data_IF_246576619255
#
_entry.id   IF_246576619255
#
_cell.length_a   1.000
_cell.length_b   1.000
_cell.length_c   1.000
_cell.angle_alpha   90.00
_cell.angle_beta   90.00
_cell.angle_gamma   90.00
#
_symmetry.space_group_name_H-M   'P 1'
#
loop_
_entity.id
_entity.type
_entity.pdbx_description
1 polymer ?
#
# COMPACT_ATOMS: atom_id res chain seq x y z
N UNK A 1 39.69 -55.07 -27.06
CA UNK A 1 38.55 -54.22 -27.65
C UNK A 1 37.72 -53.82 -26.52
N UNK A 2 37.64 -53.02 -26.34
CA UNK A 2 36.26 -52.16 -25.17
C UNK A 2 35.77 -51.20 -25.89
N UNK A 3 34.67 -51.48 -25.25
CA UNK A 3 33.37 -50.54 -26.01
C UNK A 3 33.72 -49.03 -25.21
N UNK A 4 33.27 -48.14 -26.03
CA UNK A 4 33.22 -47.01 -25.70
C UNK A 4 31.98 -46.65 -24.55
N UNK A 5 32.55 -45.80 -23.12
CA UNK A 5 31.99 -45.84 -22.54
C UNK A 5 30.69 -44.65 -22.47
N UNK A 6 29.16 -44.91 -21.71
CA UNK A 6 28.41 -43.98 -22.13
C UNK A 6 28.76 -42.70 -20.74
N UNK A 7 28.82 -41.98 -21.24
CA UNK A 7 29.00 -40.25 -20.83
C UNK A 7 27.85 -40.25 -19.89
N UNK A 8 27.96 -40.06 -17.96
CA UNK A 8 26.79 -39.72 -17.81
C UNK A 8 25.78 -38.32 -18.54
N UNK A 9 24.58 -38.83 -18.73
CA UNK A 9 23.91 -37.23 -19.36
C UNK A 9 24.18 -36.49 -18.31
N UNK A 10 24.91 -34.87 -18.33
CA UNK A 10 24.38 -33.90 -17.88
C UNK A 10 23.05 -33.89 -17.37
N UNK A 11 23.04 -33.75 -15.98
CA UNK A 11 21.52 -32.72 -15.44
C UNK A 11 21.14 -31.87 -15.89
N UNK A 12 20.32 -31.89 -17.31
CA UNK A 12 19.84 -30.56 -17.23
C UNK A 12 19.42 -29.43 -16.41
N UNK A 13 20.25 -28.45 -16.28
CA UNK A 13 19.76 -27.86 -15.32
C UNK A 13 18.85 -26.87 -15.83
N UNK A 14 17.21 -27.26 -15.05
CA UNK A 14 16.12 -26.62 -15.19
C UNK A 14 16.67 -24.89 -15.33
N UNK A 15 16.49 -24.39 -16.34
CA UNK A 15 16.33 -22.71 -16.00
C UNK A 15 14.56 -23.04 -15.90
N UNK A 16 13.78 -22.20 -15.20
CA UNK A 16 12.81 -22.07 -14.91
C UNK A 16 12.18 -20.40 -15.30
N UNK A 17 12.60 -20.57 -16.77
CA UNK A 17 12.29 -19.10 -17.22
C UNK A 17 10.29 -18.68 -16.91
N UNK A 18 9.74 -17.58 -16.07
CA UNK A 18 8.79 -17.26 -15.54
C UNK A 18 8.70 -15.74 -16.36
N UNK A 19 7.24 -15.36 -17.29
CA UNK A 19 6.74 -14.74 -17.29
C UNK A 19 5.91 -13.87 -16.15
N UNK A 20 6.20 -12.64 -15.52
CA UNK A 20 5.23 -12.15 -14.29
C UNK A 20 4.17 -11.01 -14.63
N UNK A 21 3.35 -10.65 -15.23
CA UNK A 21 2.43 -9.93 -15.90
C UNK A 21 1.24 -9.55 -14.73
N UNK A 22 1.61 -7.91 -14.39
CA UNK A 22 1.47 -7.65 -12.98
C UNK A 22 0.58 -6.18 -14.24
N UNK A 23 -0.63 -6.59 -13.79
CA UNK A 23 -1.91 -5.47 -13.98
C UNK A 23 -2.70 -4.89 -13.05
N UNK A 24 -2.52 -3.74 -12.78
CA UNK A 24 -2.73 -2.77 -11.98
C UNK A 24 -4.10 -2.10 -11.57
N UNK A 25 -3.87 -0.75 -10.75
CA UNK A 25 -5.19 -0.21 -11.06
C UNK A 25 -5.03 1.11 -11.79
N UNK A 26 -3.39 1.38 -12.31
CA UNK A 26 -3.07 2.26 -12.94
C UNK A 26 -1.79 2.53 -13.87
N UNK A 27 -0.82 0.99 -13.13
CA UNK A 27 -0.02 0.55 -14.26
C UNK A 27 -0.14 -1.17 -14.71
N UNK A 28 0.46 -1.10 -15.84
CA UNK A 28 0.71 -2.66 -16.34
C UNK A 28 2.77 -2.81 -16.42
N UNK A 29 3.03 -4.10 -15.80
CA UNK A 29 4.22 -4.63 -15.84
C UNK A 29 4.11 -5.52 -16.35
N UNK A 30 5.23 -6.08 -17.35
CA UNK A 30 5.29 -7.46 -17.76
C UNK A 30 7.48 -7.82 -17.79
N UNK A 31 7.31 -8.75 -16.57
CA UNK A 31 9.16 -9.65 -16.21
C UNK A 31 9.27 -10.30 -17.14
N UNK A 32 10.36 -10.56 -17.42
CA UNK A 32 10.44 -12.08 -17.44
C UNK A 32 11.73 -12.31 -16.85
N UNK A 33 11.37 -13.33 -16.29
CA UNK A 33 12.65 -13.88 -14.97
C UNK A 33 13.58 -14.99 -15.71
N UNK A 34 14.79 -15.52 -14.99
CA UNK A 34 14.69 -17.10 -15.14
C UNK A 34 15.45 -17.02 -13.54
N UNK A 35 15.13 -18.09 -13.17
CA UNK A 35 14.83 -18.83 -11.67
C UNK A 35 16.37 -20.00 -11.35
N UNK A 36 17.04 -19.94 -10.89
CA UNK A 36 18.11 -20.57 -10.77
C UNK A 36 18.84 -20.92 -9.27
N UNK A 37 18.45 -22.07 -8.50
CA UNK A 37 18.85 -21.98 -7.22
C UNK A 37 19.16 -21.05 -6.16
N UNK A 38 17.66 -20.39 -6.25
CA UNK A 38 17.80 -19.22 -5.35
C UNK A 38 18.56 -17.73 -5.98
N UNK A 39 19.05 -17.73 -7.35
CA UNK A 39 19.12 -16.86 -8.08
C UNK A 39 17.85 -16.21 -8.48
N UNK A 40 17.58 -15.14 -8.83
CA UNK A 40 16.39 -14.71 -9.77
C UNK A 40 17.24 -13.64 -10.62
N UNK A 41 17.18 -13.67 -11.82
CA UNK A 41 17.20 -12.55 -12.76
C UNK A 41 16.29 -12.30 -13.68
N UNK A 42 16.44 -11.13 -13.73
CA UNK A 42 15.60 -10.42 -14.84
C UNK A 42 16.37 -10.14 -15.69
N UNK A 43 15.56 -10.68 -16.75
CA UNK A 43 15.65 -10.91 -18.37
C UNK A 43 15.80 -9.38 -19.03
N UNK A 44 14.07 -9.09 -19.21
CA UNK A 44 13.76 -8.02 -19.93
C UNK A 44 12.51 -7.66 -18.79
N UNK A 45 12.32 -6.56 -18.64
CA UNK A 45 11.24 -5.68 -18.14
C UNK A 45 10.60 -4.68 -19.26
N UNK A 46 9.09 -4.88 -19.09
CA UNK A 46 8.89 -3.64 -19.90
C UNK A 46 7.40 -3.19 -19.89
N UNK A 47 6.73 -2.33 -19.91
CA UNK A 47 5.20 -1.57 -18.75
C UNK A 47 5.00 0.07 -19.76
N UNK A 48 3.70 -0.05 -19.02
CA UNK A 48 3.19 1.34 -19.22
C UNK A 48 2.54 1.74 -17.91
N UNK A 49 3.19 2.69 -17.24
CA UNK A 49 3.11 3.18 -16.34
C UNK A 49 1.75 4.46 -16.28
N UNK A 50 1.06 4.33 -17.17
CA UNK A 50 -0.70 4.96 -16.97
C UNK A 50 -1.40 4.16 -17.67
N UNK A 51 -1.20 3.11 -18.17
CA UNK A 51 -2.35 1.49 -18.12
C UNK A 51 -2.74 1.14 -17.06
N UNK A 52 -4.27 0.80 -16.50
CA UNK A 52 -4.80 0.18 -15.62
C UNK A 52 -5.63 -0.09 -15.53
N UNK A 53 -6.49 -0.45 -14.28
CA UNK A 53 -8.06 -0.62 -13.95
C UNK A 53 -8.83 0.25 -14.87
N UNK A 54 -8.24 1.70 -14.01
CA UNK A 54 -9.17 3.15 -14.43
C UNK A 54 -9.22 3.36 -15.81
N UNK A 55 -8.73 2.90 -17.00
CA UNK A 55 -8.60 2.54 -18.28
C UNK A 55 -9.58 1.99 -18.33
N UNK A 56 -9.60 0.73 -18.18
CA UNK A 56 -10.72 -0.24 -18.31
C UNK A 56 -12.56 0.47 -17.84
N UNK A 57 -12.26 1.37 -16.85
CA UNK A 57 -13.51 2.07 -15.71
C UNK A 57 -13.69 2.86 -16.68
N UNK A 58 -12.28 3.43 -17.33
CA UNK A 58 -12.90 4.71 -18.23
C UNK A 58 -13.34 4.68 -19.16
N UNK A 59 -13.02 3.78 -20.12
CA UNK A 59 -13.70 3.05 -21.46
C UNK A 59 -15.21 2.70 -21.02
N UNK A 60 -15.63 1.67 -19.66
CA UNK A 60 -16.80 1.34 -19.47
C UNK A 60 -17.82 2.77 -19.30
N UNK A 61 -17.12 3.08 -18.69
CA UNK A 61 -17.75 4.72 -18.46
C UNK A 61 -18.36 5.24 -19.39
N UNK A 62 -17.94 6.04 -20.41
CA UNK A 62 -17.32 6.16 -21.54
C UNK A 62 -18.73 5.40 -22.62
N UNK A 63 -18.47 4.30 -22.69
CA UNK A 63 -19.47 3.32 -23.01
C UNK A 63 -20.79 3.27 -22.64
N UNK A 64 -21.15 3.34 -21.13
CA UNK A 64 -22.50 3.46 -20.55
C UNK A 64 -23.18 5.24 -20.69
N UNK A 65 -21.96 5.89 -20.95
CA UNK A 65 -22.64 7.44 -20.86
C UNK A 65 -23.37 7.55 -21.78
N UNK A 66 -22.14 6.84 -23.34
CA UNK A 66 -23.11 6.92 -24.54
C UNK A 66 -24.49 6.17 -24.90
N UNK A 67 -24.33 5.20 -24.65
CA UNK A 67 -25.72 4.17 -24.03
C UNK A 67 -26.87 5.15 -23.63
N UNK A 68 -26.68 5.63 -22.27
CA UNK A 68 -27.58 6.29 -21.78
C UNK A 68 -28.19 7.65 -22.79
N UNK A 69 -27.26 7.98 -23.06
CA UNK A 69 -27.38 9.31 -23.83
C UNK A 69 -28.79 8.78 -25.21
N UNK A 70 -27.92 7.67 -26.01
CA UNK A 70 -28.85 6.90 -26.83
C UNK A 70 -30.36 6.91 -26.47
N UNK A 71 -30.73 6.12 -25.03
CA UNK A 71 -31.91 5.69 -25.22
C UNK A 71 -32.89 6.28 -24.05
N UNK A 72 -32.03 7.47 -23.56
CA UNK A 72 -32.87 8.34 -22.67
C UNK A 72 -32.68 10.19 -23.10
N UNK A 73 -31.92 10.20 -23.71
CA UNK A 73 -31.57 11.60 -24.51
C UNK A 73 -30.82 12.76 -23.50
N UNK A 74 -30.25 12.19 -22.63
CA UNK A 74 -30.23 12.92 -21.35
C UNK A 74 -28.35 12.67 -21.47
N UNK A 75 -27.77 13.57 -21.05
CA UNK A 75 -26.00 13.70 -21.42
C UNK A 75 -25.54 13.71 -19.73
N UNK A 76 -25.30 12.55 -19.27
CA UNK A 76 -24.65 12.40 -18.01
C UNK A 76 -23.48 12.81 -17.28
N UNK A 77 -22.49 13.65 -18.85
CA UNK A 77 -21.30 13.89 -18.11
C UNK A 77 -21.22 15.00 -17.27
N UNK A 78 -22.74 15.84 -17.42
CA UNK A 78 -22.46 16.83 -16.74
C UNK A 78 -23.50 16.88 -15.09
N UNK A 79 -23.08 15.69 -14.62
CA UNK A 79 -24.12 15.62 -13.54
C UNK A 79 -23.19 14.67 -12.51
N UNK A 80 -22.15 15.08 -12.00
CA UNK A 80 -21.21 14.27 -10.89
C UNK A 80 -21.63 13.79 -10.24
N UNK A 81 -22.10 13.79 -9.55
CA UNK A 81 -23.32 12.43 -8.68
C UNK A 81 -23.67 10.98 -9.52
N UNK A 82 -24.18 11.59 -10.67
CA UNK A 82 -24.76 10.32 -11.81
C UNK A 82 -22.85 9.72 -12.47
N UNK A 83 -22.06 10.49 -12.98
CA UNK A 83 -20.80 10.04 -13.09
C UNK A 83 -20.19 9.60 -12.06
N UNK A 84 -19.91 9.90 -10.64
CA UNK A 84 -19.46 9.07 -9.52
C UNK A 84 -20.38 7.50 -9.64
N UNK A 85 -21.23 7.51 -8.99
CA UNK A 85 -22.17 6.63 -9.06
C UNK A 85 -22.09 5.34 -10.63
N UNK A 86 -21.64 5.73 -11.79
CA UNK A 86 -21.60 5.27 -12.83
C UNK A 86 -20.42 4.50 -13.27
N UNK A 87 -19.30 5.07 -12.34
CA UNK A 87 -17.92 4.81 -12.20
C UNK A 87 -18.10 3.58 -11.33
N UNK A 88 -18.57 3.63 -10.03
CA UNK A 88 -18.61 2.28 -8.61
C UNK A 88 -19.35 1.11 -9.99
N UNK A 89 -20.27 1.30 -10.64
CA UNK A 89 -21.53 0.67 -10.97
C UNK A 89 -20.50 -0.25 -12.12
N UNK A 90 -19.69 0.52 -13.17
CA UNK A 90 -18.84 0.22 -13.98
C UNK A 90 -17.51 -1.07 -13.48
N UNK A 91 -16.90 -0.35 -12.26
CA UNK A 91 -15.83 -1.08 -11.50
C UNK A 91 -16.94 -2.41 -10.94
N UNK A 92 -17.43 -2.70 -10.47
CA UNK A 92 -18.20 -3.52 -9.93
C UNK A 92 -18.70 -4.56 -10.81
N UNK A 93 -19.34 -4.21 -11.78
CA UNK A 93 -19.72 -5.01 -13.13
C UNK A 93 -18.24 -5.50 -13.86
N UNK A 94 -17.40 -4.86 -14.11
CA UNK A 94 -15.82 -5.26 -14.54
C UNK A 94 -15.47 -6.08 -13.57
N UNK A 95 -15.76 -6.68 -12.08
CA UNK A 95 -16.01 -7.24 -11.42
C UNK A 95 -16.26 -8.81 -11.38
N UNK A 96 -17.74 -8.14 -11.25
CA UNK A 96 -18.79 -9.48 -11.71
C UNK A 96 -18.52 -10.07 -12.99
N UNK A 97 -18.08 -9.19 -14.09
CA UNK A 97 -17.94 -10.26 -15.74
C UNK A 97 -16.25 -10.94 -15.40
N UNK A 98 -15.66 -10.85 -14.33
CA UNK A 98 -14.63 -11.53 -13.67
C UNK A 98 -15.13 -13.30 -13.56
N UNK A 99 -16.28 -13.29 -13.09
CA UNK A 99 -16.63 -14.49 -12.51
C UNK A 99 -17.66 -15.05 -13.52
N UNK A 100 -18.48 -14.21 -14.31
CA UNK A 100 -19.99 -14.42 -15.11
C UNK A 100 -19.50 -14.56 -16.18
N UNK A 101 -20.06 -14.77 -17.45
CA UNK A 101 -20.05 -14.72 -19.12
C UNK A 101 -21.10 -13.46 -19.25
N UNK A 102 -21.80 -12.72 -18.42
CA UNK A 102 -22.83 -11.94 -18.84
C UNK A 102 -23.02 -10.65 -17.18
N UNK A 103 -22.85 -9.37 -17.24
CA UNK A 103 -23.86 -9.17 -15.76
C UNK A 103 -24.56 -8.20 -16.14
N UNK A 104 -25.25 -7.47 -15.41
CA UNK A 104 -26.35 -6.52 -15.35
C UNK A 104 -26.38 -5.41 -14.62
N UNK A 105 -25.91 -4.26 -15.38
CA UNK A 105 -25.64 -3.36 -14.87
C UNK A 105 -27.48 -2.37 -14.54
N UNK A 106 -27.37 -2.60 -13.44
CA UNK A 106 -28.85 -1.69 -13.01
C UNK A 106 -28.57 -0.97 -12.10
N UNK A 107 -28.94 0.55 -12.07
CA UNK A 107 -28.81 1.87 -11.89
C UNK A 107 -29.77 2.52 -11.63
N UNK A 108 -30.58 2.30 -10.51
CA UNK A 108 -32.04 3.10 -10.64
C UNK A 108 -32.09 5.02 -9.92
N UNK A 109 -32.73 5.41 -10.01
CA UNK A 109 -32.51 7.11 -10.50
C UNK A 109 -31.39 7.49 -10.31
N UNK A 110 -30.79 7.23 -11.33
CA UNK A 110 -29.87 7.74 -11.92
C UNK A 110 -29.23 9.09 -12.14
N UNK A 111 -30.46 9.62 -12.69
CA UNK A 111 -30.68 11.13 -12.78
C UNK A 111 -31.69 11.34 -13.14
N UNK A 112 -32.46 12.65 -13.05
CA UNK A 112 -33.85 13.48 -13.86
C UNK A 112 -33.78 14.49 -14.68
N UNK A 113 -34.91 14.29 -15.50
CA UNK A 113 -34.88 15.16 -16.73
C UNK A 113 -36.40 16.14 -16.28
N UNK A 114 -36.42 16.73 -17.54
CA UNK A 114 -38.02 17.13 -17.35
C UNK A 114 -39.38 16.41 -17.51
N UNK A 115 -38.88 15.07 -17.95
CA UNK A 115 -40.10 13.83 -17.45
C UNK A 115 -40.14 13.08 -16.53
N UNK A 116 -38.60 13.77 -16.05
CA UNK A 116 -39.01 12.42 -13.97
C UNK A 116 -37.52 11.74 -14.16
N UNK A 117 -37.56 10.88 -12.70
CA UNK A 117 -36.14 9.73 -12.77
C UNK A 117 -36.08 9.18 -13.82
N UNK A 118 -34.50 8.98 -14.20
CA UNK A 118 -34.05 7.63 -15.41
C UNK A 118 -33.20 6.98 -14.47
N UNK A 119 -33.10 5.68 -15.19
CA UNK A 119 -32.81 4.24 -14.61
C UNK A 119 -31.97 4.00 -15.56
N UNK A 120 -30.72 3.19 -15.56
CA UNK A 120 -30.14 1.97 -16.62
C UNK A 120 -29.97 0.79 -16.18
N UNK A 121 -30.41 -0.28 -17.27
CA UNK A 121 -29.76 -1.66 -17.27
C UNK A 121 -29.09 -2.02 -18.31
N UNK A 122 -27.95 -2.39 -18.32
CA UNK A 122 -27.32 -2.68 -19.25
C UNK A 122 -26.38 -4.44 -19.24
N UNK A 123 -26.10 -4.86 -20.10
CA UNK A 123 -25.57 -6.29 -20.81
C UNK A 123 -24.14 -6.44 -21.48
N UNK A 124 -23.25 -6.99 -21.07
CA UNK A 124 -21.66 -7.17 -22.01
C UNK A 124 -21.50 -8.64 -21.64
N UNK A 125 -20.00 -8.70 -23.04
CA UNK A 125 -19.92 -10.31 -23.00
C UNK A 125 -18.13 -9.89 -23.62
N UNK A 126 -17.36 -10.85 -24.20
CA UNK A 126 -16.00 -10.96 -24.28
C UNK A 126 -15.13 -11.68 -25.59
N UNK A 127 -13.66 -11.68 -26.11
CA UNK A 127 -13.00 -12.01 -27.31
C UNK A 127 -11.84 -11.14 -27.17
N UNK A 128 -10.84 -12.37 -27.97
CA UNK A 128 -9.22 -12.04 -27.78
C UNK A 128 -8.28 -12.20 -29.21
N UNK A 129 -7.13 -12.35 -29.10
CA UNK A 129 -5.72 -13.12 -30.05
C UNK A 129 -4.26 -13.21 -29.56
N UNK A 130 -3.41 -14.34 -29.68
CA UNK A 130 -2.07 -14.30 -29.47
C UNK A 130 -1.12 -14.03 -29.41
N UNK A 131 0.24 -14.76 -28.82
CA UNK A 131 1.02 -16.37 -29.41
C UNK A 131 2.17 -16.66 -28.48
N UNK A 132 2.74 -17.44 -27.78
CA UNK A 132 3.05 -18.06 -26.79
C UNK A 132 4.35 -18.41 -26.48
N UNK A 133 5.54 -19.36 -27.43
CA UNK A 133 5.95 -20.54 -27.26
C UNK A 133 7.48 -21.07 -26.09
N UNK A 134 8.10 -20.15 -25.46
CA UNK A 134 9.13 -20.29 -24.99
C UNK A 134 9.29 -20.03 -23.26
N UNK A 135 7.95 -19.39 -22.84
CA UNK A 135 7.75 -19.27 -21.28
C UNK A 135 7.96 -20.65 -20.56
N UNK A 136 8.47 -20.63 -19.39
CA UNK A 136 8.36 -22.26 -18.64
C UNK A 136 6.88 -22.22 -17.75
N UNK A 137 6.64 -20.69 -17.17
CA UNK A 137 5.32 -20.40 -16.31
C UNK A 137 4.67 -18.84 -16.22
N UNK A 138 3.24 -18.49 -16.21
CA UNK A 138 3.19 -17.42 -16.32
C UNK A 138 2.78 -17.15 -15.09
N UNK A 139 3.04 -15.86 -14.51
CA UNK A 139 2.49 -15.87 -13.04
C UNK A 139 1.19 -14.29 -13.51
N UNK A 140 0.18 -14.44 -12.83
CA UNK A 140 -0.99 -13.15 -13.36
C UNK A 140 -0.83 -12.17 -11.35
N UNK A 141 -0.61 -10.86 -11.50
CA UNK A 141 -0.11 -10.18 -10.51
C UNK A 141 -1.12 -9.27 -10.49
N UNK A 142 -1.53 -8.28 -9.66
CA UNK A 142 -2.12 -6.71 -9.50
C UNK A 142 -3.63 -7.36 -10.04
N UNK A 143 -4.66 -6.86 -9.23
CA UNK A 143 -6.03 -7.06 -9.61
C UNK A 143 -7.24 -6.98 -10.70
N UNK A 144 -6.05 -6.20 -11.61
CA UNK A 144 -6.80 -6.35 -13.04
C UNK A 144 -6.86 -7.74 -13.58
N UNK A 145 -5.58 -8.52 -13.50
CA UNK A 145 -5.10 -10.10 -14.22
C UNK A 145 -6.72 -10.89 -13.26
N UNK A 146 -7.52 -10.64 -12.62
CA UNK A 146 -8.73 -11.39 -12.47
C UNK A 146 -9.51 -11.53 -13.52
N UNK A 147 -9.57 -10.16 -14.38
CA UNK A 147 -10.65 -9.92 -15.41
C UNK A 147 -10.37 -11.75 -16.01
N UNK A 148 -11.06 -12.38 -16.62
CA UNK A 148 -10.85 -13.47 -17.89
C UNK A 148 -10.73 -12.76 -19.12
N UNK A 149 -11.07 -11.76 -19.51
CA UNK A 149 -10.79 -11.50 -20.90
C UNK A 149 -8.91 -11.25 -20.53
N UNK A 150 -8.50 -10.84 -19.21
CA UNK A 150 -7.20 -10.11 -19.47
C UNK A 150 -6.40 -11.83 -18.76
N UNK A 151 -6.89 -12.93 -18.41
CA UNK A 151 -6.29 -14.46 -18.67
C UNK A 151 -6.30 -14.78 -19.78
N UNK A 152 -7.66 -14.63 -20.52
CA UNK A 152 -7.57 -15.16 -21.74
C UNK A 152 -6.70 -14.78 -23.10
N UNK A 153 -6.67 -13.14 -22.49
CA UNK A 153 -5.75 -12.90 -23.61
C UNK A 153 -4.21 -12.79 -22.94
N UNK A 154 -3.73 -13.10 -21.93
CA UNK A 154 -2.05 -13.77 -21.69
C UNK A 154 -2.51 -15.39 -21.80
N UNK A 155 -3.37 -16.10 -21.91
CA UNK A 155 -3.60 -17.45 -22.16
C UNK A 155 -3.42 -17.56 -23.62
N UNK A 156 -3.56 -16.89 -24.49
CA UNK A 156 -3.44 -16.85 -25.65
C UNK A 156 -2.43 -15.88 -25.93
N UNK A 157 -1.80 -14.72 -25.29
CA UNK A 157 -0.20 -14.17 -25.48
C UNK A 157 0.85 -15.50 -25.64
N UNK A 158 0.50 -16.44 -23.74
CA UNK A 158 1.23 -17.15 -23.67
C UNK A 158 1.26 -18.63 -23.85
N UNK A 159 0.15 -18.87 -24.48
CA UNK A 159 -0.35 -20.11 -25.34
C UNK A 159 -0.49 -21.46 -24.43
N UNK A 160 -0.70 -20.70 -22.76
CA UNK A 160 -0.73 -21.85 -21.33
C UNK A 160 -1.73 -21.20 -20.84
N UNK A 161 -2.07 -21.62 -20.05
CA UNK A 161 -2.88 -21.29 -18.82
C UNK A 161 -2.03 -20.59 -17.60
N UNK A 162 -2.28 -19.38 -16.97
CA UNK A 162 -1.62 -18.74 -16.13
C UNK A 162 -1.58 -19.54 -14.96
N UNK A 163 -0.65 -19.64 -14.50
CA UNK A 163 -0.22 -20.23 -13.04
C UNK A 163 -1.77 -19.53 -11.80
N UNK A 164 -1.74 -20.39 -10.85
CA UNK A 164 -2.75 -20.09 -9.59
C UNK A 164 -1.66 -20.34 -8.17
N UNK A 165 -0.67 -20.17 -8.36
CA UNK A 165 0.40 -20.89 -7.52
C UNK A 165 0.24 -19.64 -6.38
N UNK A 166 -0.14 -18.01 -6.95
CA UNK A 166 0.14 -16.90 -6.57
C UNK A 166 -1.06 -16.55 -6.20
N UNK A 167 -0.93 -15.46 -5.46
CA UNK A 167 -2.63 -14.52 -4.52
C UNK A 167 -2.20 -13.12 -5.60
N UNK A 168 -2.73 -12.32 -6.69
CA UNK A 168 -2.17 -11.44 -7.16
C UNK A 168 -2.27 -9.70 -6.76
N UNK A 169 -3.17 -9.96 -5.44
CA UNK A 169 -3.32 -8.86 -4.27
C UNK A 169 -2.07 -8.77 -3.39
N UNK A 170 -1.41 -9.95 -2.90
CA UNK A 170 -0.61 -10.01 -1.67
C UNK A 170 0.81 -10.04 -2.55
N UNK A 171 1.16 -10.86 -3.62
CA UNK A 171 2.59 -11.11 -3.88
C UNK A 171 3.48 -10.26 -3.77
N UNK A 172 3.41 -9.14 -4.59
CA UNK A 172 4.06 -7.90 -4.28
C UNK A 172 4.79 -7.70 -2.66
N UNK A 173 3.81 -7.40 -1.93
CA UNK A 173 4.02 -7.00 -0.57
C UNK A 173 4.83 -8.38 -0.09
N UNK A 174 4.46 -9.65 0.00
CA UNK A 174 5.42 -10.76 0.43
C UNK A 174 6.84 -10.68 -0.32
N UNK A 175 7.26 -10.50 -1.50
CA UNK A 175 7.89 -10.27 -2.14
C UNK A 175 8.66 -9.06 -1.54
N UNK A 176 8.83 -8.07 -1.49
CA UNK A 176 9.28 -6.58 -0.44
C UNK A 176 9.32 -7.29 0.72
N UNK A 177 8.68 -8.02 1.42
CA UNK A 177 8.83 -8.40 3.03
C UNK A 177 9.94 -9.75 2.91
N UNK A 178 10.20 -10.30 2.00
CA UNK A 178 11.64 -11.62 1.73
C UNK A 178 12.62 -10.35 1.47
N UNK A 179 12.54 -9.12 0.64
CA UNK A 179 14.07 -8.45 0.35
C UNK A 179 14.12 -7.54 1.54
N UNK A 180 12.74 -7.35 2.33
CA UNK A 180 13.39 -6.75 3.85
C UNK A 180 14.49 -7.73 4.36
N UNK A 181 13.72 -9.02 4.82
CA UNK A 181 14.69 -10.50 5.40
C UNK A 181 15.83 -10.56 4.85
N UNK A 182 15.67 -10.49 3.66
CA UNK A 182 17.36 -10.49 2.86
C UNK A 182 18.37 -9.32 3.33
N UNK A 183 18.04 -8.24 3.36
CA UNK A 183 18.60 -6.68 3.17
C UNK A 183 18.77 -7.04 5.17
N UNK A 184 18.38 -7.41 5.92
CA UNK A 184 18.84 -7.95 7.31
C UNK A 184 19.47 -8.68 8.07
N UNK A 185 19.42 -9.92 6.38
CA UNK A 185 20.46 -11.20 6.41
C UNK A 185 20.08 -12.30 6.95
N UNK A 186 18.69 -11.91 7.33
CA UNK A 186 18.00 -12.83 7.89
C UNK A 186 17.11 -14.62 6.42
N UNK A 187 17.61 -14.12 5.47
CA UNK A 187 17.55 -15.06 4.29
C UNK A 187 18.55 -14.81 3.47
N UNK A 188 19.75 -15.79 3.16
CA UNK A 188 20.74 -15.87 2.94
C UNK A 188 20.76 -16.42 1.41
N UNK A 189 19.89 -16.94 1.24
CA UNK A 189 19.93 -18.19 -0.33
C UNK A 189 19.09 -17.48 -1.15
N UNK A 190 19.06 -16.04 -1.50
CA UNK A 190 18.86 -15.68 -2.26
C UNK A 190 19.44 -14.43 -3.00
N UNK A 191 19.06 -14.37 -4.46
CA UNK A 191 20.33 -13.48 -4.83
C UNK A 191 19.51 -12.82 -5.70
N UNK A 192 18.96 -11.96 -6.16
CA UNK A 192 18.21 -10.83 -6.80
C UNK A 192 18.97 -10.02 -7.89
N UNK A 193 18.93 -10.50 -8.83
CA UNK A 193 19.88 -9.82 -10.12
C UNK A 193 18.59 -9.02 -10.77
N UNK A 194 18.17 -7.39 -10.82
CA UNK A 194 16.99 -6.58 -11.71
C UNK A 194 18.01 -6.24 -12.86
N UNK A 195 17.06 -5.13 -13.61
CA UNK A 195 17.85 -4.50 -14.80
C UNK A 195 17.34 -3.06 -14.78
N UNK A 196 18.04 -2.21 -15.64
CA UNK A 196 17.32 -0.83 -15.83
C UNK A 196 16.19 -1.16 -16.79
N UNK A 197 15.06 -0.53 -17.41
CA UNK A 197 13.88 -0.71 -18.21
C UNK A 197 14.00 -0.01 -19.24
N UNK A 198 15.11 1.00 -19.00
CA UNK A 198 15.10 1.49 -20.52
C UNK A 198 16.42 2.24 -20.68
N UNK A 199 16.80 2.16 -22.13
CA UNK A 199 18.14 2.62 -22.38
C UNK A 199 18.75 4.57 -21.65
N UNK A 200 19.50 4.65 -21.16
CA UNK A 200 20.16 5.92 -20.61
C UNK A 200 21.22 6.21 -21.66
N UNK A 201 21.47 7.60 -21.88
CA UNK A 201 22.14 8.24 -22.51
C UNK A 201 22.09 9.43 -22.69
N UNK A 202 22.44 10.63 -24.09
CA UNK A 202 23.07 11.97 -23.81
C UNK A 202 22.40 12.19 -24.95
N UNK A 203 22.21 13.66 -24.98
CA UNK A 203 22.29 14.16 -26.11
C UNK A 203 23.51 14.64 -26.75
N UNK A 204 23.97 14.50 -27.79
CA UNK A 204 24.98 14.35 -28.67
C UNK A 204 24.63 15.30 -29.76
N UNK A 205 25.98 15.75 -30.75
CA UNK A 205 26.08 16.81 -31.72
C UNK A 205 24.50 16.77 -32.66
N UNK A 206 24.07 17.50 -33.26
CA UNK A 206 22.52 17.08 -34.22
C UNK A 206 21.34 16.80 -33.09
N UNK A 207 21.46 16.72 -31.99
CA UNK A 207 20.21 16.32 -31.36
C UNK A 207 20.12 14.50 -31.08
N UNK A 208 21.09 13.98 -31.45
CA UNK A 208 21.01 12.24 -31.52
C UNK A 208 21.42 11.90 -29.92
N UNK A 209 20.46 10.76 -29.19
CA UNK A 209 20.74 10.43 -28.04
C UNK A 209 21.36 9.16 -28.25
N UNK A 210 22.70 8.95 -27.76
CA UNK A 210 23.27 7.95 -28.13
C UNK A 210 23.78 7.30 -26.61
N UNK A 211 22.98 6.13 -26.53
CA UNK A 211 22.97 5.28 -25.50
C UNK A 211 24.43 4.85 -25.05
N UNK A 212 24.43 4.99 -23.72
CA UNK A 212 25.62 4.38 -22.66
C UNK A 212 24.98 3.00 -22.17
N UNK A 213 24.04 2.72 -21.45
CA UNK A 213 23.73 2.14 -21.04
C UNK A 213 22.00 1.06 -21.95
N UNK A 214 22.04 0.10 -22.08
CA UNK A 214 21.04 -0.30 -22.80
C UNK A 214 19.87 -0.64 -22.00
N UNK A 215 18.68 -0.21 -22.07
CA UNK A 215 17.32 -1.24 -21.57
C UNK A 215 17.95 -2.82 -21.11
N UNK A 216 17.51 -3.47 -20.02
CA UNK A 216 17.46 -4.75 -19.31
C UNK A 216 18.98 -5.00 -19.48
N UNK A 217 19.77 -3.69 -18.86
CA UNK A 217 20.97 -3.70 -18.47
C UNK A 217 21.05 -4.28 -16.64
N UNK A 218 21.56 -5.23 -16.71
CA UNK A 218 21.89 -5.56 -14.67
C UNK A 218 22.44 -4.91 -14.24
N UNK A 219 21.30 -4.12 -12.92
CA UNK A 219 22.17 -3.62 -11.81
C UNK A 219 22.45 -4.06 -10.67
N UNK A 220 23.92 -3.40 -10.02
CA UNK A 220 24.02 -2.35 -10.21
C UNK A 220 25.43 -2.38 -12.13
N UNK A 221 25.54 -1.21 -12.55
CA UNK A 221 26.30 -1.29 -13.04
C UNK A 221 26.98 -0.11 -13.52
N UNK A 222 28.34 -0.15 -14.07
CA UNK A 222 28.96 1.22 -14.84
C UNK A 222 29.38 1.33 -16.19
N UNK A 223 29.29 3.10 -17.09
CA UNK A 223 29.51 2.38 -17.74
C UNK A 223 30.14 4.44 -18.39
N UNK A 224 31.36 3.75 -18.95
CA UNK A 224 32.14 5.33 -19.29
C UNK A 224 32.11 5.53 -20.53
N UNK A 225 32.36 6.82 -21.14
CA UNK A 225 32.35 6.93 -22.98
C UNK A 225 32.90 8.19 -23.25
N UNK A 226 34.11 8.08 -23.18
CA UNK A 226 34.84 9.47 -23.46
C UNK A 226 34.00 10.30 -25.24
N UNK A 227 33.80 11.72 -25.05
CA UNK A 227 33.28 12.93 -25.36
C UNK A 227 34.14 13.63 -26.06
N UNK A 228 34.00 14.65 -26.85
CA UNK A 228 34.70 15.95 -26.84
C UNK A 228 33.82 17.14 -27.32
N UNK A 229 34.23 18.54 -27.14
CA UNK A 229 33.63 19.69 -28.06
C UNK A 229 33.26 19.52 -28.89
N UNK A 230 32.41 20.33 -29.43
CA UNK A 230 31.72 20.05 -30.75
C UNK A 230 32.45 21.26 -31.80
N UNK A 231 32.51 22.57 -31.16
CA UNK A 231 33.10 23.60 -31.65
C UNK A 231 34.89 24.24 -31.17
N UNK A 232 35.57 24.87 -31.72
CA UNK A 232 36.65 25.27 -31.40
C UNK A 232 36.46 26.32 -30.49
N UNK A 233 37.55 26.34 -29.44
CA UNK A 233 37.72 27.20 -28.67
C UNK A 233 36.33 27.05 -27.02
N UNK A 234 35.52 26.12 -27.30
CA UNK A 234 34.76 25.69 -26.19
C UNK A 234 35.03 25.42 -25.04
N UNK A 235 34.65 26.34 -24.25
CA UNK A 235 34.98 26.17 -22.99
C UNK A 235 34.24 25.71 -22.10
N UNK A 236 33.14 25.00 -22.10
CA UNK A 236 31.85 24.09 -21.29
C UNK A 236 31.11 23.07 -22.30
N UNK A 237 30.71 22.32 -21.62
CA UNK A 237 29.99 21.15 -22.56
C UNK A 237 29.13 20.76 -21.69
N UNK A 238 27.81 20.94 -22.28
CA UNK A 238 26.35 20.67 -21.41
C UNK A 238 25.83 19.80 -21.66
N UNK A 239 25.85 18.40 -20.66
CA UNK A 239 25.25 17.29 -20.83
C UNK A 239 23.83 17.30 -20.18
N UNK A 240 23.08 16.98 -21.44
CA UNK A 240 21.69 16.34 -21.15
C UNK A 240 21.76 15.12 -20.92
N UNK A 241 21.23 14.41 -20.08
CA UNK A 241 21.01 13.04 -19.86
C UNK A 241 19.37 12.59 -19.98
N UNK A 242 19.41 12.09 -20.86
CA UNK A 242 18.02 11.63 -21.48
C UNK A 242 17.63 9.59 -21.18
N UNK A 243 16.38 9.03 -21.17
CA UNK A 243 16.59 8.13 -20.97
C UNK A 243 15.23 7.43 -22.15
N UNK A 244 15.27 6.69 -23.02
CA UNK A 244 14.32 5.83 -23.97
C UNK A 244 15.02 5.39 -25.03
N UNK A 245 13.91 4.66 -25.98
CA UNK A 245 14.79 4.02 -27.18
C UNK A 245 14.49 5.10 -28.02
N UNK A 246 14.44 6.07 -28.53
CA UNK A 246 14.36 6.66 -29.62
C UNK A 246 15.29 7.26 -30.04
N UNK A 247 15.88 7.41 -31.32
CA UNK A 247 16.85 7.42 -31.76
C UNK A 247 17.29 9.27 -31.39
N UNK A 248 16.30 9.95 -31.53
CA UNK A 248 16.30 11.83 -31.26
C UNK A 248 16.00 11.91 -29.80
N UNK A 249 17.41 12.83 -28.79
CA UNK A 249 17.14 13.00 -27.76
C UNK A 249 15.78 13.64 -27.43
N UNK A 250 15.24 14.59 -27.76
CA UNK A 250 13.87 15.09 -27.67
C UNK A 250 12.71 14.66 -27.70
N UNK A 251 12.45 13.10 -28.43
CA UNK A 251 12.13 11.97 -28.71
C UNK A 251 11.43 11.22 -26.99
N UNK A 252 12.84 11.40 -26.13
CA UNK A 252 12.79 10.61 -25.31
C UNK A 252 12.63 11.78 -23.84
N UNK A 253 12.34 11.07 -22.61
CA UNK A 253 12.54 11.42 -21.57
C UNK A 253 13.53 12.37 -21.16
N UNK A 254 13.82 13.41 -20.86
CA UNK A 254 15.36 14.09 -20.57
C UNK A 254 15.09 13.97 -19.17
N UNK A 255 15.97 13.35 -17.91
CA UNK A 255 15.94 13.21 -16.93
C UNK A 255 16.97 14.45 -16.10
N UNK A 256 17.50 15.22 -16.73
CA UNK A 256 18.18 15.87 -16.21
C UNK A 256 19.54 16.86 -16.56
N UNK A 257 19.51 18.00 -16.59
CA UNK A 257 21.17 18.36 -17.55
C UNK A 257 21.96 19.32 -16.28
N UNK A 258 23.44 19.30 -16.54
CA UNK A 258 24.46 19.76 -15.89
C UNK A 258 25.52 20.64 -17.04
N UNK A 259 26.02 22.13 -16.74
CA UNK A 259 27.30 21.98 -17.44
C UNK A 259 28.54 21.46 -16.97
N UNK A 260 29.75 20.93 -17.54
CA UNK A 260 30.78 21.04 -16.99
C UNK A 260 31.72 22.01 -17.61
N UNK A 261 32.46 23.33 -16.80
CA UNK A 261 33.06 24.38 -17.09
C UNK A 261 34.42 24.84 -16.66
N UNK A 262 34.48 25.20 -17.60
CA UNK A 262 36.19 26.02 -17.42
C UNK A 262 37.08 24.56 -18.38
N UNK A 263 36.48 24.35 -19.55
CA UNK A 263 37.42 23.69 -20.10
C UNK A 263 38.52 24.68 -20.95
N UNK A 264 39.67 24.63 -20.90
CA UNK A 264 40.71 25.21 -21.73
C UNK A 264 40.45 25.35 -23.17
N UNK A 265 40.23 26.17 -24.05
CA UNK A 265 40.30 26.99 -25.16
C UNK A 265 40.83 26.03 -26.03
N UNK A 266 40.55 25.04 -26.78
CA UNK A 266 41.18 24.10 -27.64
C UNK A 266 40.45 23.86 -29.34
N UNK A 267 40.78 23.03 -30.19
CA UNK A 267 40.72 22.58 -31.29
C UNK A 267 39.43 21.77 -30.83
N UNK A 268 38.04 21.86 -31.75
CA UNK A 268 37.16 20.49 -31.56
C UNK A 268 37.67 19.60 -31.40
N UNK A 269 37.29 18.21 -31.28
CA UNK A 269 38.31 16.39 -31.43
C UNK A 269 38.81 17.02 -29.97
N UNK A 270 39.64 17.80 -29.61
CA UNK A 270 41.22 17.86 -27.91
C UNK A 270 40.69 17.45 -26.94
N UNK A 271 39.78 17.83 -26.56
CA UNK A 271 39.25 18.19 -25.14
C UNK A 271 38.70 16.38 -24.91
N UNK A 272 39.21 15.85 -23.77
CA UNK A 272 38.38 14.31 -23.57
C UNK A 272 37.55 14.61 -22.07
N UNK A 273 36.07 14.57 -22.44
CA UNK A 273 35.38 14.37 -22.03
C UNK A 273 34.93 13.15 -21.37
N UNK A 274 35.16 13.02 -20.25
CA UNK A 274 34.54 11.21 -19.94
C UNK A 274 33.19 11.33 -19.29
N UNK A 275 32.28 10.83 -19.85
CA UNK A 275 30.73 10.89 -19.37
C UNK A 275 30.59 9.71 -18.58
N UNK A 276 30.48 9.41 -17.44
CA UNK A 276 30.26 7.88 -16.71
C UNK A 276 28.65 8.27 -16.23
N UNK A 277 28.07 6.98 -16.19
CA UNK A 277 26.21 6.66 -15.79
C UNK A 277 26.93 5.52 -14.74
N UNK A 278 26.43 5.60 -13.41
CA UNK A 278 26.34 4.45 -12.54
C UNK A 278 25.15 4.69 -11.82
N UNK A 279 24.63 3.09 -11.65
CA UNK A 279 23.28 2.87 -11.50
C UNK A 279 23.55 1.67 -10.48
N UNK A 280 22.83 2.61 -8.98
CA UNK A 280 23.04 1.40 -8.06
C UNK A 280 21.75 0.58 -7.71
N UNK A 281 21.99 -0.42 -6.98
CA UNK A 281 21.07 -1.34 -6.54
C UNK A 281 19.60 -1.20 -6.40
N UNK A 282 19.63 0.55 -6.54
CA UNK A 282 17.96 1.17 -6.49
C UNK A 282 17.70 1.68 -7.45
N UNK A 283 18.06 1.66 -8.60
CA UNK A 283 18.03 1.83 -9.85
C UNK A 283 18.28 3.53 -9.78
N UNK A 284 18.77 3.89 -8.84
CA UNK A 284 19.24 5.57 -8.93
C UNK A 284 20.44 6.05 -9.88
N UNK A 285 20.33 6.85 -10.69
CA UNK A 285 21.25 7.10 -11.72
C UNK A 285 21.89 8.29 -11.62
N UNK A 286 23.53 8.13 -10.94
CA UNK A 286 24.21 9.02 -11.29
C UNK A 286 24.61 9.52 -12.42
N UNK A 287 25.09 10.66 -12.66
CA UNK A 287 25.91 10.89 -14.24
C UNK A 287 26.91 11.85 -13.61
N UNK A 288 28.08 11.30 -14.07
CA UNK A 288 29.39 12.61 -14.11
C UNK A 288 30.04 12.74 -15.09
N UNK A 289 30.49 14.47 -15.63
CA UNK A 289 31.49 14.01 -16.46
C UNK A 289 32.78 15.05 -16.35
N UNK A 290 33.84 14.60 -16.69
CA UNK A 290 35.05 14.61 -15.77
C UNK A 290 35.92 14.75 -17.38
N UNK A 291 36.60 15.87 -17.43
CA UNK A 291 37.51 16.68 -18.35
C UNK A 291 38.78 16.10 -18.08
N UNK A 292 39.20 14.57 -18.86
CA UNK A 292 40.43 13.95 -18.49
C UNK A 292 41.81 15.03 -18.65
N UNK A 293 41.82 15.93 -19.38
CA UNK A 293 43.21 17.13 -19.61
C UNK A 293 42.69 18.30 -18.61
N UNK A 294 41.96 18.34 -17.48
CA UNK A 294 41.89 19.33 -16.42
C UNK A 294 41.77 18.62 -14.93
N UNK A 295 41.07 17.49 -15.19
CA UNK A 295 40.77 16.67 -14.32
C UNK A 295 39.45 17.25 -13.41
N UNK A 296 38.67 18.29 -14.09
CA UNK A 296 37.75 18.57 -13.61
C UNK A 296 36.93 17.74 -14.13
N UNK A 297 35.63 17.92 -12.90
CA UNK A 297 34.22 16.78 -13.06
C UNK A 297 33.34 17.72 -12.35
N UNK A 298 31.88 17.46 -12.86
CA UNK A 298 30.58 17.82 -12.66
C UNK A 298 29.96 16.54 -12.20
N UNK A 299 29.00 16.38 -12.23
CA UNK A 299 28.08 15.59 -11.84
C UNK A 299 26.67 16.17 -11.41
N UNK A 300 25.33 14.98 -11.89
CA UNK A 300 23.94 15.20 -11.24
C UNK A 300 23.57 13.60 -10.45
N UNK A 301 22.88 13.79 -9.79
CA UNK A 301 21.81 12.61 -9.31
C UNK A 301 20.74 12.73 -9.89
N UNK A 302 20.43 11.76 -10.54
CA UNK A 302 18.95 12.01 -11.38
C UNK A 302 18.56 10.55 -10.17
N UNK A 303 17.42 11.26 -9.53
CA UNK A 303 16.78 10.70 -8.96
C UNK A 303 14.89 10.64 -9.76
N UNK A 304 14.26 9.32 -9.56
CA UNK A 304 13.19 9.33 -9.93
C UNK A 304 12.29 10.52 -9.73
N UNK A 305 11.76 11.45 -10.68
CA UNK A 305 10.89 12.65 -10.45
C UNK A 305 9.87 13.04 -9.93
N UNK A 306 9.89 12.46 -8.37
CA UNK A 306 8.97 12.91 -7.69
C UNK A 306 9.24 14.24 -7.02
N UNK A 307 9.54 15.47 -7.23
CA UNK A 307 9.50 16.81 -7.39
C UNK A 307 9.77 17.24 -6.12
N UNK A 308 10.20 17.05 -5.13
CA UNK A 308 10.54 17.50 -4.18
C UNK A 308 11.91 17.60 -3.72
N UNK A 309 11.86 18.73 -2.91
CA UNK A 309 13.32 19.38 -2.58
C UNK A 309 13.16 19.22 -1.10
N UNK A 310 14.97 18.88 -0.27
CA UNK A 310 15.22 18.83 0.58
C UNK A 310 13.76 18.84 1.73
N UNK A 311 14.01 20.31 1.50
CA UNK A 311 13.43 21.72 2.29
C UNK A 311 12.13 21.15 2.62
N UNK A 312 11.33 20.83 1.40
CA UNK A 312 10.11 19.91 1.35
C UNK A 312 9.83 19.30 1.84
N UNK A 313 10.99 18.27 1.80
CA UNK A 313 10.77 16.31 2.68
C UNK A 313 11.27 16.61 4.19
N UNK A 314 11.61 17.71 4.50
CA UNK A 314 11.68 18.66 5.80
C UNK A 314 10.64 18.36 6.24
N UNK A 315 9.72 19.58 5.78
CA UNK A 315 8.72 20.60 5.59
C UNK A 315 7.19 19.15 6.22
N UNK A 316 7.55 18.03 5.19
CA UNK A 316 6.65 16.87 5.21
C UNK A 316 6.71 16.57 6.54
N UNK A 317 7.73 15.92 6.71
CA UNK A 317 7.94 15.27 8.20
C UNK A 317 7.46 15.90 9.25
N UNK A 318 7.67 16.97 9.13
CA UNK A 318 7.22 17.77 10.78
C UNK A 318 5.85 17.95 10.81
N UNK A 319 5.01 18.03 9.25
CA UNK A 319 3.92 17.90 9.15
C UNK A 319 3.26 16.61 9.83
N UNK A 320 3.50 15.41 8.98
CA UNK A 320 2.98 13.88 9.40
C UNK A 320 3.08 13.93 11.29
N UNK A 321 4.72 14.38 11.73
CA UNK A 321 4.86 14.51 13.18
C UNK A 321 3.77 15.40 14.01
N UNK A 322 3.68 16.51 13.90
CA UNK A 322 2.57 17.17 14.22
C UNK A 322 1.22 16.26 14.16
N UNK A 323 0.82 16.18 12.80
CA UNK A 323 -0.84 15.28 12.82
C UNK A 323 -0.73 14.44 13.45
N UNK A 324 0.23 13.17 13.81
CA UNK A 324 0.68 12.35 14.61
C UNK A 324 -0.08 12.70 15.61
N UNK A 325 0.91 13.39 16.24
CA UNK A 325 0.59 14.18 17.66
C UNK A 325 -0.73 14.69 17.99
N UNK A 326 -1.32 15.18 17.19
CA UNK A 326 -2.92 15.32 17.24
C UNK A 326 -3.57 13.82 16.99
N UNK A 327 -3.51 12.86 16.37
CA UNK A 327 -3.91 11.64 16.11
C UNK A 327 -3.78 11.02 17.13
N UNK A 328 -2.87 11.57 18.10
CA UNK A 328 -2.70 10.65 19.38
C UNK A 328 -3.48 10.94 20.18
N UNK A 329 -3.68 12.35 20.57
CA UNK A 329 -4.49 13.05 21.52
C UNK A 329 -6.31 12.88 21.01
N UNK A 330 -6.60 12.78 19.56
CA UNK A 330 -8.06 12.54 19.37
C UNK A 330 -7.97 11.03 20.04
N UNK A 331 -7.15 10.02 19.35
CA UNK A 331 -7.27 8.68 19.69
C UNK A 331 -7.44 8.32 21.71
N UNK A 332 -6.37 8.96 22.60
CA UNK A 332 -6.27 9.59 23.90
C UNK A 332 -7.91 9.71 24.58
N UNK A 333 -8.36 10.92 23.84
CA UNK A 333 -9.71 11.07 23.53
C UNK A 333 -10.75 9.92 23.85
N UNK A 334 -11.14 8.92 22.38
CA UNK A 334 -11.74 8.23 22.59
C UNK A 334 -11.66 7.08 23.37
N UNK A 335 -10.39 6.66 23.88
CA UNK A 335 -10.30 5.71 24.66
C UNK A 335 -10.71 6.49 26.15
N UNK A 336 -10.51 7.23 26.33
CA UNK A 336 -10.84 7.94 27.54
C UNK A 336 -12.66 7.86 27.70
N UNK A 337 -13.12 8.22 27.01
CA UNK A 337 -14.84 8.29 26.06
C UNK A 337 -15.30 6.77 26.44
N UNK A 338 -14.64 5.95 25.84
CA UNK A 338 -14.69 4.85 26.30
C UNK A 338 -14.96 3.86 27.80
N UNK A 339 -13.82 4.18 27.95
CA UNK A 339 -13.83 4.10 29.67
C UNK A 339 -14.78 4.75 30.45
N UNK A 340 -15.16 5.84 29.91
CA UNK A 340 -16.28 6.44 30.70
C UNK A 340 -17.57 5.70 30.57
N UNK A 341 -17.83 5.71 29.68
CA UNK A 341 -19.02 5.27 29.45
C UNK A 341 -19.77 3.63 29.93
N UNK A 342 -18.33 2.96 29.75
CA UNK A 342 -18.20 1.46 30.29
C UNK A 342 -18.41 1.67 32.18
N UNK A 343 -17.74 2.78 32.33
CA UNK A 343 -17.63 2.48 34.17
C UNK A 343 -18.65 3.72 34.48
N UNK A 344 -19.88 4.39 33.75
CA UNK A 344 -21.02 4.98 33.74
C UNK A 344 -21.96 3.42 33.53
N UNK A 345 -22.08 2.58 32.91
CA UNK A 345 -22.97 1.77 32.05
C UNK A 345 -22.94 0.53 33.78
N UNK A 346 -21.59 -0.30 34.06
CA UNK A 346 -21.38 -0.96 34.71
C UNK A 346 -21.70 -0.58 36.34
N UNK A 347 -21.61 0.99 36.60
CA UNK A 347 -22.70 1.12 37.44
C UNK A 347 -24.09 1.37 38.07
N UNK A 348 -24.43 2.06 37.03
CA UNK A 348 -25.95 1.88 36.31
C UNK A 348 -26.56 0.87 37.03
N UNK A 349 -26.05 -0.39 36.30
CA UNK A 349 -26.46 -1.66 35.95
C UNK A 349 -26.21 -2.92 37.43
N UNK A 350 -25.01 -2.14 38.25
CA UNK A 350 -24.74 -2.96 39.32
C UNK A 350 -25.86 -1.93 40.58
N UNK A 351 -25.99 -0.96 40.54
CA UNK A 351 -27.35 0.18 41.02
C UNK A 351 -28.70 -0.44 40.85
N UNK A 352 -28.78 -1.29 39.66
CA UNK A 352 -30.32 -1.20 39.33
C UNK A 352 -30.37 -3.06 39.84
N UNK A 353 -28.84 -3.82 40.07
CA UNK A 353 -29.08 -4.99 40.45
C UNK A 353 -29.21 -5.43 42.10
N UNK A 354 -28.44 -4.30 42.59
CA UNK A 354 -28.09 -4.37 44.13
C UNK A 354 -29.37 -3.40 44.79
N UNK A 355 -30.40 -2.55 44.01
CA UNK A 355 -31.15 -1.46 44.33
C UNK A 355 -31.70 -1.82 46.07
N UNK A 356 -32.30 -3.05 46.34
CA UNK A 356 -33.24 -3.09 48.02
C UNK A 356 -31.76 -2.98 48.82
N UNK A 357 -31.04 -2.96 48.96
CA UNK A 357 -29.72 -3.67 49.17
C UNK A 357 -28.68 -1.98 49.82
N UNK A 358 -28.95 -1.23 48.52
CA UNK A 358 -27.96 -0.02 48.89
C UNK A 358 -28.65 1.08 49.93
N UNK A 359 -27.99 2.34 50.47
CA UNK A 359 -27.92 2.91 51.16
C UNK A 359 -29.49 3.83 50.33
N UNK A 360 -30.65 4.71 50.60
CA UNK A 360 -30.87 5.71 49.12
C UNK A 360 -30.16 6.56 49.38
N UNK A 361 -30.28 7.54 50.61
CA UNK A 361 -29.19 8.87 50.37
C UNK A 361 -27.96 8.66 49.32
N UNK A 362 -27.00 7.71 49.84
CA UNK A 362 -26.03 7.68 48.82
C UNK A 362 -26.41 7.14 47.91
N UNK A 363 -27.05 6.30 47.24
CA UNK A 363 -27.57 6.30 45.97
C UNK A 363 -28.03 7.17 45.31
N UNK A 364 -28.71 8.13 45.85
CA UNK A 364 -29.00 9.65 45.00
C UNK A 364 -27.69 9.97 44.83
N UNK A 365 -27.07 10.26 45.71
CA UNK A 365 -25.60 11.02 45.82
C UNK A 365 -25.01 10.71 44.38
N UNK A 366 -24.67 8.80 43.92
CA UNK A 366 -24.32 8.44 43.55
C UNK A 366 -25.14 8.78 41.67
N UNK A 367 -26.08 8.67 42.11
CA UNK A 367 -26.90 8.75 40.72
C UNK A 367 -26.94 9.78 39.94
N UNK A 368 -26.48 11.46 40.72
CA UNK A 368 -26.21 12.47 40.28
C UNK A 368 -24.92 12.58 39.97
N UNK A 369 -23.69 11.85 40.58
CA UNK A 369 -22.17 11.98 40.23
C UNK A 369 -22.45 11.18 38.74
N UNK A 370 -23.58 10.13 38.18
CA UNK A 370 -23.41 9.65 37.15
C UNK A 370 -23.93 10.48 36.06
N UNK A 371 -25.20 11.60 36.25
CA UNK A 371 -25.66 12.48 35.63
C UNK A 371 -24.47 13.95 35.04
N UNK A 372 -23.81 14.29 36.30
CA UNK A 372 -23.19 15.33 36.25
C UNK A 372 -21.39 14.48 35.12
N UNK A 373 -21.32 13.00 35.52
CA UNK A 373 -20.16 12.14 34.47
C UNK A 373 -20.86 12.77 33.12
N UNK A 374 -22.15 11.98 33.04
CA UNK A 374 -22.62 11.81 31.66
C UNK A 374 -22.92 13.76 30.99
N UNK A 375 -23.21 14.48 32.00
CA UNK A 375 -23.06 16.14 31.51
C UNK A 375 -21.63 17.00 30.54
N UNK A 376 -20.36 16.17 31.22
CA UNK A 376 -19.20 15.99 31.11
C UNK A 376 -18.96 15.46 30.01
N UNK A 377 -19.30 14.05 29.37
CA UNK A 377 -19.28 13.15 28.39
C UNK A 377 -19.48 13.99 26.97
N UNK A 378 -21.35 14.49 27.22
CA UNK A 378 -21.68 15.51 26.07
C UNK A 378 -21.40 16.81 25.11
N UNK A 379 -20.51 17.20 26.64
CA UNK A 379 -19.77 18.04 26.04
C UNK A 379 -17.77 18.18 25.86
N UNK A 380 -17.50 16.75 25.34
CA UNK A 380 -16.34 16.10 24.92
C UNK A 380 -15.81 17.02 23.86
N UNK A 381 -16.32 18.03 23.02
CA UNK A 381 -15.33 18.79 21.85
C UNK A 381 -14.97 19.94 23.06
N UNK A 382 -15.43 20.62 24.02
CA UNK A 382 -14.61 21.54 24.72
C UNK A 382 -13.72 21.20 25.88
N UNK A 383 -14.24 20.10 26.31
CA UNK A 383 -13.04 19.15 27.58
C UNK A 383 -12.04 18.58 27.24
N UNK A 384 -10.80 18.19 28.64
CA UNK A 384 -9.98 18.04 28.36
C UNK A 384 -9.97 16.20 28.44
N UNK A 385 -8.81 15.68 28.11
CA UNK A 385 -8.97 14.24 28.42
C UNK A 385 -8.73 13.93 30.38
N UNK A 386 -7.66 14.65 30.44
CA UNK A 386 -7.80 14.95 32.20
C UNK A 386 -8.82 15.42 33.11
N UNK A 387 -10.13 16.32 32.71
CA UNK A 387 -11.12 16.49 33.09
C UNK A 387 -12.23 14.83 33.12
N UNK A 388 -11.92 14.52 32.30
CA UNK A 388 -13.16 13.15 32.46
C UNK A 388 -12.24 12.01 32.98
N UNK A 389 -11.04 11.51 32.94
CA UNK A 389 -10.32 10.64 33.89
C UNK A 389 -10.57 11.14 35.10
N UNK A 390 -10.88 12.52 35.85
CA UNK A 390 -11.17 13.13 37.48
C UNK A 390 -12.23 12.83 37.45
N UNK A 391 -13.23 12.94 36.43
CA UNK A 391 -14.67 12.85 36.54
C UNK A 391 -15.10 11.30 36.74
N UNK A 392 -14.21 10.60 35.92
CA UNK A 392 -15.50 8.83 36.17
C UNK A 392 -14.27 8.49 37.43
N UNK A 393 -12.96 8.72 37.70
CA UNK A 393 -12.38 8.22 38.80
C UNK A 393 -12.52 8.59 40.48
N UNK A 394 -13.51 10.03 40.07
CA UNK A 394 -14.34 10.42 41.38
C UNK A 394 -15.70 9.48 41.43
N UNK A 395 -16.35 9.29 40.40
CA UNK A 395 -17.37 8.11 40.51
C UNK A 395 -17.30 6.86 40.74
N UNK A 396 -15.82 6.29 39.94
CA UNK A 396 -15.38 4.94 40.71
C UNK A 396 -15.37 5.10 42.22
N UNK A 397 -14.63 5.83 42.63
CA UNK A 397 -14.05 6.02 43.95
C UNK A 397 -15.41 6.01 44.89
N UNK A 398 -16.47 6.90 44.36
CA UNK A 398 -18.35 6.68 44.98
C UNK A 398 -18.35 5.67 45.00
N UNK A 399 -18.33 4.64 44.13
CA UNK A 399 -19.39 3.70 43.55
C UNK A 399 -18.47 2.92 44.48
N UNK A 400 -17.65 2.71 44.15
CA UNK A 400 -16.51 1.45 44.70
C UNK A 400 -16.69 1.77 46.82
N UNK A 401 -16.97 3.04 47.45
CA UNK A 401 -17.76 2.93 48.53
C UNK A 401 -18.67 2.72 49.09
N UNK A 402 -20.15 2.85 48.13
CA UNK A 402 -21.42 2.31 48.20
C UNK A 402 -21.57 1.51 48.44
N UNK A 403 -20.65 -0.08 46.87
CA UNK A 403 -20.72 -1.32 47.08
C UNK A 403 -20.05 -1.59 48.38
N UNK A 404 -19.29 -1.27 49.18
CA UNK A 404 -18.65 -1.56 49.91
C UNK A 404 -19.30 -1.73 51.47
N UNK A 405 -19.81 -0.65 51.07
CA UNK A 405 -20.89 -0.74 52.79
C UNK A 405 -21.96 -1.48 52.72
N UNK A 406 -22.59 -1.80 51.32
CA UNK A 406 -23.35 -2.31 51.09
C UNK A 406 -22.96 -4.08 51.52
N UNK A 407 -21.80 -4.08 50.73
CA UNK A 407 -21.24 -5.37 51.32
C UNK A 407 -21.37 -5.86 52.68
N UNK A 408 -20.72 -5.03 53.43
CA UNK A 408 -20.18 -5.39 55.02
C UNK A 408 -21.99 -5.37 55.37
N UNK A 409 -22.75 -4.36 55.71
CA UNK A 409 -24.29 -4.64 55.36
C UNK A 409 -24.83 -5.93 55.35
N UNK A 410 -24.49 -6.88 54.19
CA UNK A 410 -24.94 -8.11 53.77
C UNK A 410 -24.09 -8.85 54.70
N UNK A 411 -22.73 -8.73 54.84
CA UNK A 411 -21.96 -10.05 55.66
C UNK A 411 -22.83 -9.87 57.12
N UNK A 412 -22.94 -8.89 57.68
CA UNK A 412 -23.71 -8.64 59.00
C UNK A 412 -25.16 -9.39 59.18
N UNK A 413 -25.49 -9.28 58.21
CA UNK A 413 -27.19 -10.09 58.19
C UNK A 413 -27.28 -11.10 58.05
N UNK A 414 -26.20 -11.91 57.13
CA UNK A 414 -25.67 -13.10 56.74
C UNK A 414 -25.16 -14.17 57.85
N UNK A 415 -24.33 -13.22 59.13
CA UNK A 415 -24.27 -13.95 59.84
C UNK A 415 -24.78 -14.75 60.93
N UNK A 416 -24.86 -15.85 61.00
CA UNK A 416 -26.06 -17.00 62.35
C UNK A 416 -25.63 -16.29 63.45
N UNK A 417 -26.55 -14.89 63.89
CA UNK A 417 -26.52 -14.98 65.29
C UNK A 417 -27.10 -16.21 66.10
N UNK A 418 -26.36 -16.30 67.47
CA UNK A 418 -26.66 -17.27 68.63
C UNK A 418 -27.63 -16.54 69.26
N UNK A 419 -28.73 -16.91 69.63
CA UNK A 419 -29.66 -16.81 71.31
C UNK A 419 -30.58 -17.50 71.31
N UNK A 420 -30.64 -18.39 72.31
CA UNK A 420 -31.84 -18.73 73.13
C UNK A 420 -31.04 -20.04 74.01
N UNK A 421 -31.06 -19.77 75.03
CA UNK A 421 -30.46 -21.14 75.81
C UNK A 421 -30.51 -20.95 77.57
N UNK A 422 -31.60 -20.85 77.82
CA UNK A 422 -32.08 -20.82 79.66
C UNK A 422 -33.24 -21.03 79.68
N UNK A 423 -34.39 -21.42 80.45
CA UNK A 423 -33.81 -22.44 81.17
C UNK A 423 -34.75 -23.82 80.72
N UNK A 424 -34.18 -24.82 81.31
CA UNK A 424 -34.75 -25.93 82.12
C UNK A 424 -33.82 -27.01 83.44
N UNK A 425 -34.14 -27.23 84.14
CA UNK A 425 -33.28 -28.07 85.44
C UNK A 425 -34.00 -28.64 85.65
N UNK A 426 -33.66 -30.41 85.52
CA UNK A 426 -33.75 -31.41 86.50
C UNK A 426 -32.59 -32.73 85.65
N UNK A 427 -32.24 -33.32 86.74
CA UNK A 427 -31.87 -34.87 87.08
C UNK A 427 -30.44 -35.72 86.47
N UNK A 428 -29.84 -35.80 87.10
CA UNK A 428 -28.74 -37.24 86.97
C UNK A 428 -27.30 -37.28 85.84
N UNK A 429 -26.64 -37.16 86.86
CA UNK A 429 -25.23 -37.58 86.77
C UNK A 429 -24.92 -38.76 87.11
N UNK A 430 -23.77 -39.60 86.75
CA UNK A 430 -22.33 -39.53 85.94
C UNK A 430 -21.87 -40.80 85.59
N UNK A 431 -21.28 -41.02 84.41
CA UNK A 431 -20.26 -41.81 84.36
C UNK A 431 -19.14 -41.13 83.20
N UNK A 432 -17.81 -40.77 83.47
CA UNK A 432 -16.67 -41.83 83.43
C UNK A 432 -16.28 -42.19 81.82
N UNK A 433 -15.79 -42.32 81.31
CA UNK A 433 -13.84 -41.94 82.12
C UNK A 433 -12.73 -42.55 80.20
N UNK A 434 -11.57 -41.66 80.02
CA UNK A 434 -10.27 -42.00 79.05
C UNK A 434 -11.05 -41.83 77.69
N UNK A 435 -9.91 -41.67 76.66
CA UNK A 435 -8.30 -41.47 76.97
C UNK A 435 -8.22 -39.47 76.11
#
# INVERSE_FOLDING_TARGET
>A
MEMPGLRPKAKCILLHSIAVYDLGGGTFDISVLEIQKGVFEVKSTNGDTFLGGEDFDHALVNHLVAEFKREQGVDLTKDPMAMQRLREAAEKAKCELSSTTQTDINLPYLTMDASGPKHMTLKLTRFTLVKPSEIAEVLLVGGMSRMPKVQQTVQEVFGRTPSKAVNPDEAVAMGAAIQGAVLAGDVTDVLLLDVTPLSLGIETLGGVMTKLISRNTTIPTKKSQVFSTAADGQTQVQIKVCQGEREMANDNKMLGQFSLVGIPPAPRGVPQIEVTFDIDANGIVNVSARDRGTGKEQQIVIQSSGGLSKDQIENMIREAERNAAEDAKKKEMVEVLNQAESIIHDTESKMTEFADQLPKEESEALKKKIEETKTILANKENEKPETIKEAVSSLQQQSLKLFEAAYKKMAEKNSPGTSDAQEAKTAEEPKKEQN
#
